data_IF_722483377879
#
_entry.id   IF_722483377879
#
_cell.length_a   1.000
_cell.length_b   1.000
_cell.length_c   1.000
_cell.angle_alpha   90.00
_cell.angle_beta   90.00
_cell.angle_gamma   90.00
#
_symmetry.space_group_name_H-M   'P 1'
#
loop_
_entity.id
_entity.type
_entity.pdbx_description
1 polymer ?
#
# COMPACT_ATOMS: atom_id res chain seq x y z
N UNK A 1 -14.05 27.62 -27.84
CA UNK A 1 -13.05 27.40 -27.19
C UNK A 1 -13.43 26.23 -26.06
N UNK A 2 -13.27 24.85 -26.71
CA UNK A 2 -13.00 24.21 -25.26
C UNK A 2 -12.55 23.09 -24.99
N UNK A 3 -11.80 23.19 -23.87
CA UNK A 3 -10.57 22.45 -23.26
C UNK A 3 -11.51 21.70 -22.21
N UNK A 4 -11.75 20.67 -22.59
CA UNK A 4 -12.56 19.43 -22.09
C UNK A 4 -10.44 18.44 -21.41
N UNK A 5 -10.80 19.10 -20.50
CA UNK A 5 -9.31 18.57 -19.45
C UNK A 5 -10.38 17.01 -18.86
N UNK A 6 -9.86 16.20 -19.61
CA UNK A 6 -10.60 15.14 -19.35
C UNK A 6 -9.83 14.42 -18.20
N UNK A 7 -10.61 14.23 -16.94
CA UNK A 7 -10.62 13.93 -15.76
C UNK A 7 -10.42 12.56 -15.49
N UNK A 8 -9.90 11.62 -16.23
CA UNK A 8 -10.25 10.57 -16.51
C UNK A 8 -8.43 9.41 -16.64
N UNK A 9 -7.34 10.28 -16.71
CA UNK A 9 -6.35 9.84 -17.10
C UNK A 9 -4.99 9.64 -15.57
N UNK A 10 -5.38 9.46 -14.41
CA UNK A 10 -4.06 8.76 -13.71
C UNK A 10 -4.23 7.84 -12.88
N UNK A 11 -5.32 6.75 -12.59
CA UNK A 11 -5.15 6.24 -11.49
C UNK A 11 -5.60 4.79 -12.69
N UNK A 12 -4.28 3.94 -12.92
CA UNK A 12 -4.35 2.58 -13.62
C UNK A 12 -4.93 1.88 -12.31
N UNK A 13 -5.42 0.93 -12.95
CA UNK A 13 -6.41 0.02 -12.41
C UNK A 13 -5.64 -0.81 -11.42
N UNK A 14 -6.29 -0.33 -10.33
CA UNK A 14 -5.31 -1.09 -8.79
C UNK A 14 -5.17 -2.21 -9.29
N UNK A 15 -3.95 -2.31 -9.10
CA UNK A 15 -2.83 -3.86 -9.72
C UNK A 15 -3.49 -4.50 -8.71
N UNK A 16 -3.95 -6.23 -8.61
CA UNK A 16 -3.89 -7.33 -7.59
C UNK A 16 -3.06 -7.08 -6.46
N UNK A 17 -3.21 -6.89 -5.27
CA UNK A 17 -2.71 -6.86 -4.33
C UNK A 17 -0.78 -7.06 -4.17
N UNK A 18 0.20 -6.09 -4.55
CA UNK A 18 1.30 -7.02 -4.23
C UNK A 18 2.36 -6.19 -3.88
N UNK A 19 2.88 -6.79 -3.22
CA UNK A 19 4.13 -6.25 -2.39
C UNK A 19 5.23 -6.73 -2.87
N UNK A 20 6.14 -5.36 -2.84
CA UNK A 20 7.62 -6.04 -3.27
C UNK A 20 8.81 -5.54 -1.57
N UNK A 21 10.02 -6.25 -1.40
CA UNK A 21 10.76 -6.09 -0.73
C UNK A 21 12.53 -6.02 -1.85
N UNK A 22 13.15 -4.99 -1.19
CA UNK A 22 14.30 -4.60 -2.05
C UNK A 22 15.41 -4.79 -0.97
N UNK A 23 15.90 -6.14 -0.97
CA UNK A 23 17.07 -6.82 0.17
C UNK A 23 17.85 -7.52 -0.98
N UNK A 24 18.40 -8.34 0.01
CA UNK A 24 19.33 -9.30 -0.42
C UNK A 24 19.07 -9.69 -1.69
N UNK A 25 20.31 -10.10 -2.55
CA UNK A 25 20.21 -10.53 -3.66
C UNK A 25 20.36 -12.66 -3.65
N UNK A 26 19.00 -12.93 -3.96
CA UNK A 26 19.02 -14.69 -3.96
C UNK A 26 18.94 -15.36 -5.57
N UNK A 27 18.89 -14.40 -6.57
CA UNK A 27 19.41 -14.81 -7.67
C UNK A 27 20.20 -15.76 -8.43
N UNK A 28 21.46 -15.45 -7.11
CA UNK A 28 22.43 -16.35 -7.81
C UNK A 28 22.46 -17.95 -6.77
N UNK A 29 21.79 -18.05 -5.92
CA UNK A 29 21.74 -19.25 -5.30
C UNK A 29 20.32 -19.74 -4.59
N UNK A 30 19.56 -19.88 -5.82
CA UNK A 30 18.14 -20.40 -5.55
C UNK A 30 17.84 -21.27 -4.56
N UNK A 31 18.92 -22.70 -4.19
CA UNK A 31 18.97 -23.43 -3.21
C UNK A 31 18.28 -22.94 -2.03
N UNK A 32 19.63 -21.57 -1.83
CA UNK A 32 19.45 -20.63 -0.37
C UNK A 32 18.24 -20.51 0.02
N UNK A 33 17.48 -19.80 -1.33
CA UNK A 33 15.89 -18.93 -0.99
C UNK A 33 15.40 -20.00 -0.29
N UNK A 34 15.28 -21.24 -0.69
CA UNK A 34 14.30 -22.23 -0.60
C UNK A 34 14.45 -22.85 0.82
N UNK A 35 15.40 -23.06 0.96
CA UNK A 35 16.47 -23.55 2.14
C UNK A 35 15.94 -22.98 3.84
N UNK A 36 16.47 -21.72 2.76
CA UNK A 36 16.28 -20.19 4.28
C UNK A 36 14.60 -20.00 4.38
N UNK A 37 13.54 -19.74 3.23
CA UNK A 37 12.10 -20.24 3.48
C UNK A 37 11.64 -21.41 4.40
N UNK A 38 12.28 -22.53 4.22
CA UNK A 38 11.73 -23.68 5.15
C UNK A 38 12.24 -23.73 6.27
N UNK A 39 13.62 -23.13 6.78
CA UNK A 39 14.04 -22.73 7.82
C UNK A 39 12.87 -21.18 8.79
N UNK A 40 12.34 -20.90 8.46
CA UNK A 40 11.55 -19.70 8.58
C UNK A 40 10.28 -20.52 9.14
N UNK A 41 9.67 -21.72 8.51
CA UNK A 41 8.62 -22.62 8.82
C UNK A 41 7.65 -22.51 7.69
N UNK A 42 7.66 -22.38 6.31
CA UNK A 42 7.53 -22.13 5.04
C UNK A 42 7.50 -23.20 4.26
N UNK A 43 6.23 -23.19 3.63
CA UNK A 43 6.27 -24.49 2.74
C UNK A 43 6.41 -24.14 1.43
N UNK A 44 7.89 -24.01 0.57
CA UNK A 44 7.86 -23.36 -0.61
C UNK A 44 7.59 -24.88 -1.30
N UNK A 45 6.60 -24.69 -2.33
CA UNK A 45 6.56 -25.36 -3.70
C UNK A 45 6.68 -24.27 -4.76
N UNK A 46 7.71 -25.09 -5.70
CA UNK A 46 8.01 -24.22 -6.72
C UNK A 46 7.19 -24.71 -7.62
N UNK A 47 7.55 -23.11 -8.39
CA UNK A 47 6.48 -22.84 -9.49
C UNK A 47 7.31 -22.72 -10.84
N UNK A 48 6.65 -23.39 -11.86
CA UNK A 48 7.02 -22.93 -13.23
C UNK A 48 6.83 -21.37 -13.61
N UNK A 49 7.92 -20.89 -14.02
CA UNK A 49 7.94 -19.24 -14.16
C UNK A 49 6.57 -18.73 -15.50
N UNK A 50 5.43 -18.34 -14.93
CA UNK A 50 4.67 -17.48 -15.96
C UNK A 50 4.67 -15.77 -15.80
N UNK A 51 4.34 -15.17 -16.69
CA UNK A 51 3.70 -13.76 -16.70
C UNK A 51 5.10 -12.97 -16.33
N UNK A 52 4.49 -12.11 -15.22
CA UNK A 52 4.64 -10.90 -15.15
C UNK A 52 6.45 -10.79 -13.89
N UNK A 53 6.06 -12.45 -13.92
CA UNK A 53 7.73 -12.55 -12.95
C UNK A 53 9.39 -12.67 -13.65
N UNK A 54 10.10 -12.72 -13.19
CA UNK A 54 11.68 -12.43 -13.18
C UNK A 54 12.07 -13.56 -13.51
N UNK A 55 13.11 -13.27 -14.18
CA UNK A 55 14.14 -14.80 -14.32
C UNK A 55 14.49 -15.40 -13.11
N UNK A 56 14.68 -16.17 -12.68
CA UNK A 56 14.68 -17.02 -11.53
C UNK A 56 13.60 -18.08 -10.75
N UNK A 57 13.70 -18.23 -9.78
CA UNK A 57 12.81 -19.54 -8.79
C UNK A 57 11.66 -18.88 -8.20
N UNK A 58 10.45 -19.54 -8.55
CA UNK A 58 9.14 -18.60 -8.18
C UNK A 58 8.56 -20.11 -6.98
N UNK A 59 7.95 -19.40 -6.31
CA UNK A 59 7.78 -20.06 -5.69
C UNK A 59 5.96 -19.91 -4.71
N UNK A 60 5.37 -20.68 -4.52
CA UNK A 60 4.37 -20.85 -3.68
C UNK A 60 4.60 -20.73 -2.13
N UNK A 61 3.95 -19.74 -1.01
CA UNK A 61 4.39 -20.44 -0.10
C UNK A 61 3.14 -20.15 0.88
N UNK A 62 3.19 -20.51 2.02
CA UNK A 62 1.75 -20.71 2.67
C UNK A 62 1.88 -20.46 3.74
N UNK A 63 0.97 -19.48 4.71
CA UNK A 63 1.60 -19.47 6.27
C UNK A 63 -0.05 -19.22 7.02
N UNK A 64 -0.56 -20.23 7.49
CA UNK A 64 -1.96 -20.95 7.98
C UNK A 64 -2.90 -20.87 6.72
N UNK A 65 -4.05 -19.92 6.03
CA UNK A 65 -4.56 -20.09 5.06
C UNK A 65 -4.33 -19.07 3.92
N UNK A 66 -3.21 -18.09 4.36
CA UNK A 66 -2.53 -17.19 3.31
C UNK A 66 -2.08 -18.25 2.25
N UNK A 67 -1.81 -18.02 1.11
CA UNK A 67 -1.23 -18.81 0.03
C UNK A 67 -0.88 -17.17 -1.10
N UNK A 68 0.90 -17.53 -1.03
CA UNK A 68 1.94 -16.24 -1.64
C UNK A 68 2.56 -16.95 -2.92
N UNK A 69 2.33 -16.09 -3.88
CA UNK A 69 3.18 -16.76 -4.98
C UNK A 69 4.42 -15.53 -4.05
N UNK A 70 6.08 -15.90 -4.15
CA UNK A 70 7.44 -14.95 -4.07
C UNK A 70 7.79 -15.17 -5.40
N UNK A 71 8.70 -14.50 -6.37
CA UNK A 71 9.64 -14.56 -7.48
C UNK A 71 10.36 -13.36 -7.48
N UNK A 72 11.83 -13.31 -8.07
CA UNK A 72 12.01 -12.17 -8.09
C UNK A 72 11.38 -10.80 -9.55
N UNK A 73 11.33 -9.47 -9.00
CA UNK A 73 10.56 -9.12 -9.67
C UNK A 73 11.16 -8.57 -11.74
N UNK A 74 10.26 -8.92 -12.69
CA UNK A 74 10.64 -8.83 -13.76
C UNK A 74 10.88 -7.40 -14.03
N UNK A 75 11.82 -7.01 -14.91
CA UNK A 75 11.94 -5.40 -15.84
C UNK A 75 10.13 -4.57 -15.61
N UNK A 76 9.35 -5.60 -16.12
CA UNK A 76 8.10 -4.28 -16.24
C UNK A 76 7.59 -4.60 -14.90
N UNK A 77 7.74 -4.85 -14.00
CA UNK A 77 6.83 -4.53 -12.54
C UNK A 77 8.25 -3.81 -11.95
N UNK A 78 9.71 -3.76 -11.98
CA UNK A 78 10.64 -2.70 -11.70
C UNK A 78 10.37 -1.99 -12.09
N UNK A 79 9.94 -1.33 -13.24
CA UNK A 79 9.57 0.30 -14.09
C UNK A 79 8.13 0.97 -13.51
N UNK A 80 7.34 -0.31 -13.39
CA UNK A 80 6.20 0.23 -12.35
C UNK A 80 6.28 1.04 -11.18
N UNK A 81 7.24 0.18 -10.75
CA UNK A 81 7.48 0.61 -8.71
C UNK A 81 8.64 1.36 -8.56
N UNK A 82 9.40 2.30 -9.75
CA UNK A 82 10.04 3.24 -9.63
C UNK A 82 9.33 4.16 -8.77
N UNK A 83 10.50 4.58 -7.56
CA UNK A 83 10.10 5.76 -6.68
C UNK A 83 10.47 7.10 -7.44
N UNK A 84 10.94 7.42 -8.58
CA UNK A 84 11.08 8.65 -9.43
C UNK A 84 9.76 9.07 -10.27
N UNK A 85 9.09 7.81 -10.61
CA UNK A 85 7.71 7.57 -10.98
C UNK A 85 6.89 8.92 -9.93
N UNK A 86 6.04 10.10 -10.73
CA UNK A 86 5.21 10.94 -10.13
C UNK A 86 3.97 10.09 -9.61
N UNK A 87 3.76 8.95 -9.65
CA UNK A 87 2.03 8.43 -9.18
C UNK A 87 2.85 7.44 -8.07
N UNK A 88 4.35 7.38 -7.45
CA UNK A 88 5.00 6.73 -6.65
C UNK A 88 5.14 7.72 -5.40
N UNK A 89 4.31 6.87 -4.47
CA UNK A 89 5.08 7.70 -2.81
C UNK A 89 6.29 6.98 -2.01
N UNK A 90 6.31 7.97 -1.23
CA UNK A 90 7.95 7.23 -0.40
C UNK A 90 7.56 8.21 1.35
N UNK A 91 7.57 6.67 1.92
CA UNK A 91 8.03 7.56 3.63
C UNK A 91 9.30 6.89 3.46
N UNK A 92 9.82 6.16 2.77
CA UNK A 92 11.10 5.65 3.06
C UNK A 92 12.68 6.87 2.54
N UNK A 93 13.54 6.65 2.94
CA UNK A 93 14.97 7.14 2.78
C UNK A 93 14.91 6.77 0.59
N UNK A 94 15.39 7.54 0.50
CA UNK A 94 16.04 6.99 -0.61
C UNK A 94 16.71 5.57 -0.94
N UNK A 95 16.46 4.79 -2.04
CA UNK A 95 16.17 3.37 -2.60
C UNK A 95 17.96 3.06 -2.59
N UNK A 96 18.74 1.97 -2.04
CA UNK A 96 19.90 2.11 -2.70
C UNK A 96 20.09 1.59 -4.05
N UNK A 97 21.25 2.71 -4.86
CA UNK A 97 21.19 2.78 -6.46
C UNK A 97 21.37 1.41 -7.43
N UNK A 98 21.11 0.44 -6.48
CA UNK A 98 21.00 -0.76 -7.50
C UNK A 98 20.08 -1.63 -6.78
N UNK A 99 19.14 -1.05 -6.86
CA UNK A 99 17.73 -1.71 -5.85
C UNK A 99 17.26 -2.67 -7.42
N UNK A 100 17.41 -1.99 -8.67
CA UNK A 100 16.96 -2.78 -9.58
C UNK A 100 17.47 -3.82 -10.03
N UNK A 101 18.82 -3.92 -10.19
CA UNK A 101 19.67 -5.16 -10.43
C UNK A 101 19.05 -6.61 -9.90
N UNK A 102 19.21 -7.33 -11.00
CA UNK A 102 18.44 -8.53 -11.06
C UNK A 102 18.74 -9.25 -9.96
N UNK A 103 17.44 -9.85 -9.25
CA UNK A 103 17.79 -10.67 -7.93
C UNK A 103 17.18 -9.89 -6.80
N UNK A 104 17.77 -8.33 -6.06
CA UNK A 104 17.45 -7.70 -5.20
C UNK A 104 15.83 -7.24 -5.09
N UNK A 105 15.06 -7.30 -5.71
CA UNK A 105 13.80 -7.27 -5.83
C UNK A 105 12.94 -8.30 -5.75
N UNK A 106 11.88 -8.63 -4.77
CA UNK A 106 11.30 -9.75 -4.80
C UNK A 106 9.84 -9.43 -4.86
N UNK A 107 9.12 -9.73 -5.73
CA UNK A 107 7.36 -9.84 -6.16
C UNK A 107 6.84 -10.29 -4.97
N UNK A 108 5.67 -10.13 -4.39
CA UNK A 108 5.00 -10.91 -3.05
C UNK A 108 3.56 -10.94 -3.88
N UNK A 109 2.79 -11.62 -4.33
CA UNK A 109 1.67 -11.28 -4.50
C UNK A 109 0.58 -12.59 -4.13
N UNK A 110 -1.22 -12.09 -3.49
CA UNK A 110 -1.33 -13.26 -2.65
C UNK A 110 -1.78 -14.38 -3.69
N UNK A 111 -1.72 -15.41 -3.89
CA UNK A 111 -2.15 -16.49 -4.45
C UNK A 111 -3.66 -16.92 -4.30
N UNK A 112 -4.51 -16.80 -5.24
CA UNK A 112 -5.55 -17.73 -4.68
C UNK A 112 -5.64 -18.88 -4.97
N UNK A 113 -6.79 -19.49 -4.17
CA UNK A 113 -6.92 -20.98 -3.47
C UNK A 113 -8.08 -21.07 -4.29
N UNK A 114 -7.94 -21.95 -5.44
CA UNK A 114 -9.43 -22.51 -6.56
C UNK A 114 -10.06 -21.00 -6.84
N UNK A 115 -11.04 -21.09 -6.53
CA UNK A 115 -11.96 -20.50 -7.67
C UNK A 115 -12.15 -18.73 -7.20
N UNK A 116 -12.51 -18.28 -8.36
CA UNK A 116 -12.37 -17.05 -7.74
C UNK A 116 -13.77 -16.56 -6.52
N UNK A 117 -14.28 -17.43 -6.31
CA UNK A 117 -15.31 -16.63 -5.08
C UNK A 117 -14.65 -17.43 -3.31
N UNK A 118 -13.38 -17.73 -3.59
CA UNK A 118 -12.82 -18.27 -2.01
C UNK A 118 -12.69 -16.56 -1.23
N UNK A 119 -12.39 -16.81 0.06
CA UNK A 119 -12.34 -16.04 0.96
C UNK A 119 -11.41 -15.00 1.16
N UNK A 120 -10.85 -13.43 0.42
CA UNK A 120 -9.83 -12.71 0.44
C UNK A 120 -8.65 -13.00 1.70
N UNK A 121 -7.59 -13.68 2.05
CA UNK A 121 -6.56 -13.89 2.97
C UNK A 121 -6.79 -12.83 3.66
N UNK A 122 -6.66 -13.33 4.88
CA UNK A 122 -6.72 -12.52 6.31
C UNK A 122 -5.44 -10.95 6.11
N UNK A 123 -5.72 -9.83 6.25
CA UNK A 123 -5.22 -8.84 5.61
C UNK A 123 -3.82 -8.70 7.15
N UNK A 124 -3.86 -9.54 8.44
CA UNK A 124 -3.23 -9.62 9.26
C UNK A 124 -1.75 -10.62 8.96
N UNK A 125 -2.51 -11.77 8.22
CA UNK A 125 -1.75 -13.38 8.00
C UNK A 125 -0.34 -12.56 6.63
N UNK A 126 -1.60 -11.26 5.95
CA UNK A 126 -0.43 -10.87 4.73
C UNK A 126 0.26 -10.21 5.12
N UNK A 127 0.20 -9.19 6.44
CA UNK A 127 1.71 -8.19 7.19
C UNK A 127 2.51 -8.78 7.38
N UNK A 128 1.85 -10.37 8.28
CA UNK A 128 2.63 -11.43 8.81
C UNK A 128 3.66 -11.85 8.16
N UNK A 129 3.36 -12.32 7.05
CA UNK A 129 3.90 -13.10 5.86
C UNK A 129 4.91 -11.97 5.66
N UNK A 130 4.59 -11.01 5.31
CA UNK A 130 5.68 -9.67 4.88
C UNK A 130 6.53 -9.18 5.48
N UNK A 131 6.43 -9.18 6.86
CA UNK A 131 7.55 -9.36 8.04
C UNK A 131 8.12 -10.19 7.98
N UNK A 132 7.48 -11.76 7.84
CA UNK A 132 8.63 -12.25 7.91
C UNK A 132 9.71 -12.56 6.39
N UNK A 133 9.13 -12.31 5.55
CA UNK A 133 9.77 -11.67 4.18
C UNK A 133 10.76 -10.74 4.46
N UNK A 134 10.88 -9.70 4.82
CA UNK A 134 11.06 -8.43 5.13
C UNK A 134 12.79 -9.12 6.12
N UNK A 135 12.66 -9.79 7.04
CA UNK A 135 13.29 -10.63 8.09
C UNK A 135 14.37 -11.34 7.13
N UNK A 136 13.75 -12.38 6.48
CA UNK A 136 14.50 -13.85 5.37
C UNK A 136 15.11 -12.63 4.40
N UNK A 137 14.93 -11.59 3.95
CA UNK A 137 15.62 -10.86 2.64
C UNK A 137 16.46 -10.28 3.28
N UNK A 138 16.49 -9.44 4.72
CA UNK A 138 17.22 -8.63 4.98
C UNK A 138 16.91 -7.29 4.59
N UNK A 139 15.37 -7.16 4.32
CA UNK A 139 14.79 -6.08 3.74
C UNK A 139 15.52 -4.62 4.04
N UNK A 140 15.72 -3.78 2.90
CA UNK A 140 15.50 -2.05 3.58
C UNK A 140 14.41 -1.41 3.25
N UNK A 141 13.70 -2.00 2.01
CA UNK A 141 12.43 -1.56 1.84
C UNK A 141 11.18 -1.98 1.54
N UNK A 142 10.20 -1.65 1.92
CA UNK A 142 8.69 -2.20 1.39
C UNK A 142 7.88 -1.85 0.39
N UNK A 143 7.63 -2.22 -0.45
CA UNK A 143 6.43 -1.62 -1.00
C UNK A 143 5.05 -2.10 -1.49
N UNK A 144 4.32 -1.48 -1.33
CA UNK A 144 2.98 -1.66 -1.26
C UNK A 144 1.90 -0.94 -2.59
N UNK A 145 1.79 -2.65 -3.29
CA UNK A 145 0.98 -1.55 -4.32
C UNK A 145 -0.19 -1.20 -4.73
N UNK A 146 -1.40 -1.56 -3.79
CA UNK A 146 -2.74 -0.45 -4.11
C UNK A 146 -2.29 1.13 -3.49
N UNK A 147 -1.49 1.66 -2.75
CA UNK A 147 -1.30 2.84 -2.30
C UNK A 147 0.18 3.76 -3.76
N UNK A 148 0.65 2.42 -4.27
CA UNK A 148 1.94 2.61 -4.58
C UNK A 148 3.10 3.30 -3.90
N UNK A 149 3.43 2.21 -2.60
CA UNK A 149 3.95 3.60 -1.16
C UNK A 149 5.78 2.94 -1.06
N UNK A 150 6.75 3.07 -1.04
CA UNK A 150 7.67 2.71 -0.62
C UNK A 150 8.01 2.74 0.73
N UNK A 151 8.21 2.06 1.99
CA UNK A 151 8.49 2.34 3.17
C UNK A 151 9.56 1.95 3.68
N UNK A 152 9.97 2.55 5.12
CA UNK A 152 11.42 1.38 5.25
C UNK A 152 11.11 0.54 5.59
N UNK A 153 11.60 -0.58 5.32
CA UNK A 153 11.17 -1.99 6.37
C UNK A 153 10.97 -2.16 7.47
N UNK A 154 12.15 -1.40 8.47
CA UNK A 154 11.84 -1.46 9.81
C UNK A 154 11.14 -0.98 10.50
N UNK A 155 10.91 0.21 9.72
CA UNK A 155 9.95 0.80 10.30
C UNK A 155 8.19 0.34 9.71
N UNK A 156 8.07 -0.11 8.99
CA UNK A 156 6.73 -1.25 8.58
C UNK A 156 6.64 -2.23 9.27
N UNK A 157 7.69 -3.00 9.42
CA UNK A 157 7.75 -4.52 10.59
C UNK A 157 7.41 -3.82 11.79
N UNK A 158 8.05 -2.35 12.42
CA UNK A 158 7.15 -2.10 13.70
C UNK A 158 5.89 -2.07 14.02
N UNK A 159 5.50 -0.79 13.00
CA UNK A 159 4.16 -0.65 12.38
C UNK A 159 3.25 -1.94 12.38
N UNK A 160 3.66 -3.24 12.09
CA UNK A 160 2.99 -4.25 11.84
C UNK A 160 2.70 -4.76 13.17
N UNK A 161 3.68 -5.23 13.80
CA UNK A 161 3.94 -5.70 15.22
C UNK A 161 3.37 -4.58 16.24
N UNK A 162 3.03 -3.49 15.90
CA UNK A 162 1.82 -2.58 16.88
C UNK A 162 0.77 -2.73 16.12
N UNK A 163 0.62 -3.25 15.20
CA UNK A 163 -1.16 -3.86 14.73
C UNK A 163 -1.18 -5.32 15.02
N UNK A 164 0.02 -6.22 15.21
CA UNK A 164 -0.90 -7.27 15.38
C UNK A 164 -0.70 -7.19 16.63
N UNK A 165 -0.35 -6.49 17.92
CA UNK A 165 -0.80 -6.50 19.49
C UNK A 165 -2.14 -5.77 19.51
N UNK A 166 -2.45 -4.63 18.76
CA UNK A 166 -3.37 -3.17 18.98
C UNK A 166 -4.68 -3.81 18.61
N UNK A 167 -4.52 -4.50 17.26
CA UNK A 167 -5.07 -4.75 16.41
C UNK A 167 -5.93 -3.45 15.48
N UNK A 168 -4.73 -2.62 15.16
CA UNK A 168 -4.89 -1.02 14.44
C UNK A 168 -3.90 -1.37 13.18
N UNK A 169 -4.78 -1.26 12.18
CA UNK A 169 -4.07 -0.99 10.84
C UNK A 169 -2.80 -0.02 10.76
N UNK A 170 -1.66 -0.30 10.19
CA UNK A 170 -0.38 0.82 9.89
C UNK A 170 -0.63 1.72 9.31
N UNK A 171 -1.57 2.70 9.40
CA UNK A 171 -2.62 3.46 8.19
C UNK A 171 -1.29 3.96 6.61
N UNK A 172 -0.20 4.44 8.09
CA UNK A 172 1.04 5.38 6.97
C UNK A 172 1.77 4.63 6.05
N UNK A 173 1.75 4.02 6.56
CA UNK A 173 2.51 2.29 5.38
C UNK A 173 1.76 1.98 4.41
N UNK A 174 0.19 1.91 4.50
CA UNK A 174 -0.83 1.49 3.59
C UNK A 174 -1.39 2.86 2.82
N UNK A 175 -1.40 3.58 3.48
CA UNK A 175 -2.16 4.83 2.57
C UNK A 175 -1.24 5.60 2.04
N UNK A 176 -1.27 5.99 0.45
CA UNK A 176 -0.17 7.36 0.51
C UNK A 176 -1.51 8.41 0.54
N UNK A 177 -0.72 9.75 1.34
CA UNK A 177 -1.63 10.88 1.16
C UNK A 177 -0.57 11.96 0.08
N UNK A 178 -1.31 12.01 -1.28
CA UNK A 178 -1.02 13.05 -1.99
C UNK A 178 -1.07 14.48 -2.54
N UNK A 179 -0.76 15.28 -2.23
CA UNK A 179 -0.69 16.36 -2.70
C UNK A 179 -0.91 16.24 -4.64
N UNK A 180 -2.03 16.85 -4.63
CA UNK A 180 -2.44 17.02 -6.17
C UNK A 180 -2.84 19.17 -6.10
N UNK A 181 -1.91 19.89 -6.75
CA UNK A 181 -1.69 21.00 -7.41
C UNK A 181 -3.14 21.16 -8.62
N UNK A 182 -4.24 21.41 -8.11
CA UNK A 182 -5.17 21.71 -9.00
C UNK A 182 -5.44 23.26 -8.41
N UNK A 183 -4.95 23.88 -9.18
CA UNK A 183 -4.62 25.36 -9.40
C UNK A 183 -4.35 25.95 -8.20
N UNK A 184 -5.63 27.23 -7.71
CA UNK A 184 -4.97 27.40 -6.20
C UNK A 184 -5.11 27.07 -4.92
N UNK A 185 -5.80 25.76 -5.08
CA UNK A 185 -6.09 24.89 -3.80
C UNK A 185 -5.02 23.93 -3.21
N UNK A 186 -4.45 23.70 -2.53
CA UNK A 186 -3.50 22.75 -2.00
C UNK A 186 -4.90 21.91 -1.70
N UNK A 187 -4.48 20.27 -2.53
CA UNK A 187 -6.06 19.10 -2.69
C UNK A 187 -4.82 18.13 -2.22
N UNK A 188 -5.36 17.55 -1.16
CA UNK A 188 -4.46 15.89 -0.42
C UNK A 188 -5.58 15.26 -1.11
N UNK A 189 -5.10 14.20 -2.07
CA UNK A 189 -6.19 12.72 -2.57
C UNK A 189 -5.52 11.48 -1.51
N UNK A 190 -6.24 10.75 -0.76
CA UNK A 190 -5.22 9.36 -0.54
C UNK A 190 -5.84 8.41 -1.66
N UNK A 191 -4.54 7.52 -1.53
CA UNK A 191 -4.34 6.47 -2.84
C UNK A 191 -4.25 5.24 -2.08
N UNK A 192 -4.60 3.95 -1.54
CA UNK A 192 -5.17 2.90 -0.89
C UNK A 192 -6.29 1.97 -0.30
N UNK A 193 -6.83 3.65 0.01
CA UNK A 193 -7.52 3.19 1.36
C UNK A 193 -9.02 2.27 0.58
N UNK A 194 -8.99 2.75 -0.54
CA UNK A 194 -10.42 1.78 -1.29
C UNK A 194 -10.15 0.29 -1.33
N UNK A 195 -8.91 -0.13 -1.52
CA UNK A 195 -8.42 -1.12 -1.37
C UNK A 195 -9.23 -1.91 0.09
N UNK A 196 -9.01 -1.05 1.03
CA UNK A 196 -9.63 -1.46 2.52
C UNK A 196 -11.04 -1.21 2.42
N UNK A 197 -11.94 0.05 2.47
CA UNK A 197 -12.35 0.81 2.80
C UNK A 197 -13.42 1.02 1.57
N UNK A 198 -13.24 0.60 0.62
CA UNK A 198 -14.38 1.01 -0.71
C UNK A 198 -14.16 2.30 -1.41
N UNK A 199 -13.44 3.43 -0.73
CA UNK A 199 -13.10 4.72 -0.96
C UNK A 199 -11.99 5.57 -0.78
N UNK A 200 -11.61 6.26 -1.89
CA UNK A 200 -10.63 7.15 -1.52
C UNK A 200 -11.02 8.55 -0.88
N UNK A 201 -10.35 9.19 -0.40
CA UNK A 201 -10.57 10.62 0.46
C UNK A 201 -10.30 11.78 -0.60
N UNK A 202 -10.59 12.77 -0.67
CA UNK A 202 -10.29 14.60 -1.20
C UNK A 202 -10.43 15.40 -0.42
N UNK A 203 -9.42 15.87 0.01
CA UNK A 203 -9.61 17.27 0.85
C UNK A 203 -8.79 18.54 0.41
N UNK A 204 -9.32 19.60 0.49
CA UNK A 204 -8.31 20.97 0.47
C UNK A 204 -7.85 21.19 1.95
N UNK A 205 -6.80 21.51 1.98
CA UNK A 205 -6.11 22.08 3.28
C UNK A 205 -6.36 23.66 3.45
N UNK A 206 -7.10 23.51 4.88
CA UNK A 206 -7.35 24.79 5.25
C UNK A 206 -6.58 25.72 5.80
N UNK A 207 -6.72 26.90 5.79
CA UNK A 207 -6.02 28.09 5.67
C UNK A 207 -5.10 27.91 7.31
N UNK A 208 -3.99 28.10 7.24
CA UNK A 208 -3.09 28.08 8.64
C UNK A 208 -2.65 26.66 8.76
N UNK A 209 -2.88 25.67 8.13
CA UNK A 209 -2.42 24.08 8.45
C UNK A 209 -1.57 23.70 7.52
N UNK A 210 -0.42 22.62 8.41
CA UNK A 210 0.23 22.23 7.20
C UNK A 210 0.24 21.02 6.93
N UNK A 211 0.77 20.76 5.85
CA UNK A 211 0.28 19.06 5.57
C UNK A 211 -0.01 18.03 6.32
N UNK A 212 1.37 18.41 7.28
CA UNK A 212 0.95 17.39 7.88
C UNK A 212 0.06 17.46 9.10
N UNK A 213 -0.58 18.20 9.61
CA UNK A 213 -1.97 18.86 10.02
C UNK A 213 -3.14 18.19 9.18
N UNK A 214 -3.31 18.29 7.82
CA UNK A 214 -4.01 17.72 7.16
C UNK A 214 -4.03 16.58 7.32
N UNK A 215 -2.42 15.38 7.07
CA UNK A 215 -2.67 14.17 6.83
C UNK A 215 -2.63 13.70 8.51
N UNK A 216 -2.46 14.28 9.38
CA UNK A 216 -2.49 13.34 10.99
C UNK A 216 -4.11 13.49 10.60
N UNK A 217 -5.32 14.30 10.42
CA UNK A 217 -6.49 13.99 10.52
C UNK A 217 -7.21 13.14 9.17
N UNK A 218 -6.67 13.33 8.48
CA UNK A 218 -6.91 12.30 7.08
C UNK A 218 -6.28 10.84 7.57
N UNK A 219 -5.43 10.70 8.08
CA UNK A 219 -5.11 9.04 8.41
C UNK A 219 -5.77 8.97 9.44
N UNK A 220 -6.16 9.37 10.69
CA UNK A 220 -7.81 9.33 11.49
C UNK A 220 -8.50 8.80 10.65
N UNK A 221 -9.07 9.23 9.70
CA UNK A 221 -10.60 9.29 8.84
C UNK A 221 -10.29 7.73 8.42
N UNK A 222 -9.11 7.58 7.75
CA UNK A 222 -8.43 6.48 7.16
C UNK A 222 -8.93 5.34 7.60
N UNK A 223 -8.20 5.36 9.10
CA UNK A 223 -8.71 3.96 10.37
C UNK A 223 -10.21 3.94 10.17
N UNK A 224 -10.89 5.11 10.60
CA UNK A 224 -12.12 5.09 11.16
C UNK A 224 -13.10 4.11 9.82
N UNK A 225 -12.75 4.20 8.54
CA UNK A 225 -12.98 3.71 6.93
C UNK A 225 -12.60 2.41 7.10
N UNK A 226 -11.43 2.14 7.59
CA UNK A 226 -10.87 0.47 7.60
C UNK A 226 -11.68 -0.20 8.62
N UNK A 227 -11.92 0.74 9.39
CA UNK A 227 -12.48 -0.38 10.49
C UNK A 227 -14.44 -0.01 10.18
N UNK A 228 -14.93 0.32 10.01
CA UNK A 228 -16.59 0.80 9.83
C UNK A 228 -16.91 0.73 8.29
N UNK A 229 -16.00 0.66 7.41
CA UNK A 229 -16.59 0.50 6.21
C UNK A 229 -16.44 2.18 5.71
N UNK A 230 -16.90 2.02 4.24
CA UNK A 230 -17.57 3.43 3.34
C UNK A 230 -18.52 4.30 4.31
N UNK A 231 -17.90 5.93 3.96
CA UNK A 231 -19.10 6.97 4.41
C UNK A 231 -19.87 6.64 3.19
N UNK A 232 -21.13 6.42 3.42
CA UNK A 232 -22.71 5.93 2.89
C UNK A 232 -23.28 7.48 2.36
N UNK A 233 -23.23 8.42 3.37
CA UNK A 233 -24.05 9.43 3.20
C UNK A 233 -22.99 10.49 3.95
N UNK A 234 -23.87 12.10 3.76
CA UNK A 234 -23.05 13.47 3.83
C UNK A 234 -23.33 13.44 5.65
N UNK A 235 -22.51 13.54 6.28
CA UNK A 235 -22.61 13.51 7.92
C UNK A 235 -21.02 14.94 8.15
N UNK A 236 -21.70 15.18 9.29
CA UNK A 236 -20.87 16.77 10.23
C UNK A 236 -20.16 15.86 11.63
N UNK A 237 -19.28 15.51 12.14
CA UNK A 237 -18.46 15.15 12.75
C UNK A 237 -17.74 16.54 13.87
N UNK A 238 -17.80 16.10 15.00
CA UNK A 238 -15.84 16.82 16.10
C UNK A 238 -14.90 16.45 15.36
N UNK A 239 -14.15 17.07 14.78
CA UNK A 239 -12.57 17.44 14.68
C UNK A 239 -11.70 16.69 15.59
N UNK A 240 -10.36 16.98 15.28
CA UNK A 240 -9.53 16.49 16.21
C UNK A 240 -9.06 17.08 17.83
N UNK A 241 -8.97 18.84 17.12
CA UNK A 241 -9.20 19.64 18.11
C UNK A 241 -10.46 20.41 18.97
N UNK A 242 -10.56 20.79 19.96
CA UNK A 242 -11.62 21.48 20.43
C UNK A 242 -12.49 22.69 19.95
N UNK A 243 -13.53 22.81 18.90
CA UNK A 243 -14.23 23.69 18.14
C UNK A 243 -14.16 23.37 16.72
N UNK A 244 -13.38 22.03 16.35
CA UNK A 244 -13.12 21.77 14.99
C UNK A 244 -14.12 20.72 14.43
N UNK A 245 -14.19 21.05 13.29
CA UNK A 245 -15.82 19.89 13.12
C UNK A 245 -15.09 19.19 11.54
N UNK A 246 -15.43 18.50 10.90
CA UNK A 246 -15.30 17.61 10.04
C UNK A 246 -16.77 17.43 9.01
N UNK A 247 -16.52 17.73 8.22
CA UNK A 247 -17.50 17.37 6.98
C UNK A 247 -17.29 16.11 6.20
N UNK A 248 -18.41 15.38 5.60
CA UNK A 248 -18.01 14.25 5.06
C UNK A 248 -19.12 14.22 4.02
N UNK A 249 -18.92 14.21 2.77
CA UNK A 249 -19.77 13.87 1.75
C UNK A 249 -19.67 13.17 0.75
N UNK A 250 -19.94 11.65 0.41
CA UNK A 250 -19.39 11.05 -0.82
C UNK A 250 -19.99 11.74 -2.01
N UNK A 251 -18.83 11.85 -2.92
CA UNK A 251 -19.13 12.07 -4.41
C UNK A 251 -19.39 10.87 -5.54
N UNK A 252 -21.11 11.46 -5.33
CA UNK A 252 -21.45 10.76 -6.91
C UNK A 252 -21.61 8.88 -7.16
N UNK A 253 -21.46 8.44 -8.20
CA UNK A 253 -21.18 7.54 -8.49
C UNK A 253 -19.36 6.80 -8.22
N UNK A 254 -18.22 8.04 -7.47
CA UNK A 254 -17.13 7.49 -7.50
C UNK A 254 -17.02 7.19 -6.51
N UNK A 255 -15.78 6.19 -5.72
CA UNK A 255 -15.15 5.85 -4.85
C UNK A 255 -14.80 7.29 -4.30
N UNK A 256 -15.05 8.41 -4.26
CA UNK A 256 -14.67 9.81 -3.51
C UNK A 256 -15.18 9.88 -2.68
N UNK A 257 -14.84 9.99 -1.26
CA UNK A 257 -15.24 11.33 -0.33
C UNK A 257 -14.50 12.17 -0.10
N UNK A 258 -15.76 13.08 0.05
CA UNK A 258 -15.19 14.98 -0.36
C UNK A 258 -15.12 15.01 1.56
N UNK A 259 -13.77 15.12 2.26
CA UNK A 259 -13.33 16.00 3.25
C UNK A 259 -13.47 17.42 3.51
N UNK A 260 -14.18 17.91 4.15
CA UNK A 260 -13.95 19.65 4.66
C UNK A 260 -13.41 19.63 6.09
N UNK A 261 -12.56 20.37 6.31
CA UNK A 261 -12.75 20.50 7.97
C UNK A 261 -12.46 22.38 7.85
N UNK A 262 -13.17 22.63 9.16
CA UNK A 262 -13.01 23.98 10.00
C UNK A 262 -13.16 24.11 11.01
N UNK A 263 -13.38 25.42 11.68
CA UNK A 263 -13.76 26.05 13.13
C UNK A 263 -14.97 26.76 13.27
N UNK A 264 -15.47 25.97 14.52
CA UNK A 264 -16.55 26.86 14.76
C UNK A 264 -15.91 28.14 15.26
N UNK A 265 -16.36 29.84 15.01
CA UNK A 265 -15.51 30.90 15.79
C UNK A 265 -16.31 30.66 17.49
#
# INVERSE_FOLDING_TARGET
MQAGISSASLLPAAPASFALIAGNDFSTLPADAEVALRHMGLRPERLDAFGTLGEGPAFRLRLGDLYLTAAPAGEGTVARIDPVHPSTSSLASSLPADWQNGGRCWFFEPAPIGDENEEKPSMRDFFMMASLLIDLFGASHFFWGPARLWSDAKQFRASTAEMLASGMPPVLHLIAFRQHDAGDAEIIRTRGLAHFGGQEMEAARPIGWTVADLVRRLARLSLDIIINGPVRGARRLPGLDPGEWISMAPRGSSEALLVEFGRNP
#
